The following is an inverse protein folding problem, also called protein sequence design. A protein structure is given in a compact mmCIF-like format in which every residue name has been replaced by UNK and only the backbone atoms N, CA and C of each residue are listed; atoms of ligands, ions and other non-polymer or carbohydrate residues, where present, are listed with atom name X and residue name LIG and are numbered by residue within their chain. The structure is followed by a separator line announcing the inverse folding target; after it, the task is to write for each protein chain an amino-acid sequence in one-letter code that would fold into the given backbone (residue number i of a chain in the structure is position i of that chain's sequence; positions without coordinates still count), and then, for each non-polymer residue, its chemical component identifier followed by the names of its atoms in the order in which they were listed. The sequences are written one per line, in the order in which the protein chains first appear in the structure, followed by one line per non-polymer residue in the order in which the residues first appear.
data_IF_554237541754
#
_entry.id   IF_554237541754
#
_cell.length_a   1.000
_cell.length_b   1.000
_cell.length_c   1.000
_cell.angle_alpha   90.00
_cell.angle_beta   90.00
_cell.angle_gamma   90.00
#
_symmetry.space_group_name_H-M   'P 1'
#
loop_
_entity.id
_entity.type
_entity.pdbx_description
1 polymer ?
2 non-polymer ?
#
# COMPACT_ATOMS: atom_id res chain seq x y z
N UNK A 1 -12.38 1.96 15.90
CA UNK A 1 -10.97 2.15 16.19
C UNK A 1 -10.75 2.84 17.52
N UNK A 2 -10.27 2.09 18.50
CA UNK A 2 -10.01 2.64 19.83
C UNK A 2 -8.66 3.35 19.87
N UNK A 3 -8.50 4.35 19.00
CA UNK A 3 -7.26 5.11 18.94
C UNK A 3 -7.54 6.56 18.54
N UNK A 4 -7.66 7.43 19.55
CA UNK A 4 -7.93 8.83 19.30
C UNK A 4 -7.22 9.74 20.28
N UNK A 5 -6.34 9.16 21.08
CA UNK A 5 -5.59 9.93 22.08
C UNK A 5 -4.25 10.39 21.52
N UNK A 6 -4.08 10.22 20.21
CA UNK A 6 -2.84 10.62 19.55
C UNK A 6 -2.91 10.37 18.05
N UNK A 7 -2.18 11.17 17.29
CA UNK A 7 -2.16 11.05 15.84
C UNK A 7 -0.77 11.35 15.27
N UNK A 8 -0.21 12.49 15.68
CA UNK A 8 1.11 12.89 15.22
C UNK A 8 1.83 13.72 16.29
N UNK A 9 3.12 13.51 16.42
CA UNK A 9 3.93 14.23 17.40
C UNK A 9 5.33 14.51 16.86
N UNK A 10 6.01 15.51 17.46
CA UNK A 10 7.36 15.90 17.05
C UNK A 10 8.40 14.84 17.42
N UNK A 11 9.17 14.40 16.41
CA UNK A 11 10.20 13.40 16.64
C UNK A 11 11.57 13.93 16.24
N UNK A 12 12.61 13.28 16.73
CA UNK A 12 13.99 13.68 16.43
C UNK A 12 14.49 12.99 15.16
N UNK A 13 15.32 13.70 14.40
CA UNK A 13 15.88 13.16 13.17
C UNK A 13 16.85 12.04 13.46
N UNK A 14 16.77 10.96 12.66
CA UNK A 14 17.66 9.83 12.85
C UNK A 14 17.09 8.80 13.80
N UNK A 15 16.09 9.19 14.57
CA UNK A 15 15.45 8.29 15.53
C UNK A 15 14.44 7.39 14.83
N UNK A 16 14.89 6.22 14.38
CA UNK A 16 14.03 5.27 13.70
C UNK A 16 12.93 4.77 14.63
N UNK A 17 13.09 5.01 15.93
CA UNK A 17 12.12 4.58 16.92
C UNK A 17 10.98 5.58 17.03
N UNK A 18 11.30 6.86 16.92
CA UNK A 18 10.30 7.92 17.01
C UNK A 18 9.59 8.11 15.67
N UNK A 19 10.37 8.26 14.61
CA UNK A 19 9.81 8.45 13.27
C UNK A 19 8.88 7.30 12.91
N UNK A 20 9.38 6.08 13.00
CA UNK A 20 8.60 4.89 12.69
C UNK A 20 7.32 4.86 13.52
N UNK A 21 7.46 5.06 14.83
CA UNK A 21 6.32 5.04 15.73
C UNK A 21 5.27 6.05 15.29
N UNK A 22 5.71 7.17 14.73
CA UNK A 22 4.81 8.21 14.26
C UNK A 22 4.01 7.75 13.06
N UNK A 23 4.70 7.16 12.09
CA UNK A 23 4.05 6.68 10.87
C UNK A 23 3.04 5.58 11.20
N UNK A 24 3.37 4.74 12.17
CA UNK A 24 2.50 3.65 12.57
C UNK A 24 1.25 4.19 13.27
N UNK A 25 1.46 5.08 14.23
CA UNK A 25 0.35 5.67 14.97
C UNK A 25 -0.55 6.49 14.06
N UNK A 26 0.04 7.47 13.37
CA UNK A 26 -0.71 8.32 12.46
C UNK A 26 -1.52 7.49 11.47
N UNK A 27 -0.89 6.47 10.91
CA UNK A 27 -1.55 5.59 9.95
C UNK A 27 -2.68 4.81 10.61
N UNK A 28 -2.48 4.47 11.88
CA UNK A 28 -3.49 3.72 12.63
C UNK A 28 -4.77 4.54 12.80
N UNK A 29 -4.60 5.82 13.09
CA UNK A 29 -5.74 6.72 13.28
C UNK A 29 -6.45 6.97 11.96
N UNK A 30 -5.68 7.31 10.93
CA UNK A 30 -6.24 7.58 9.61
C UNK A 30 -6.72 6.29 8.95
N UNK A 31 -6.41 5.16 9.56
CA UNK A 31 -6.82 3.87 9.02
C UNK A 31 -8.32 3.81 8.81
N UNK A 32 -9.06 4.58 9.62
CA UNK A 32 -10.51 4.62 9.53
C UNK A 32 -10.96 5.69 8.54
N UNK A 33 -10.06 6.63 8.23
CA UNK A 33 -10.38 7.68 7.30
C UNK A 33 -11.41 8.65 7.86
N UNK A 34 -11.06 9.93 7.89
CA UNK A 34 -11.96 10.95 8.40
C UNK A 34 -12.02 12.15 7.47
N UNK A 35 -13.23 12.52 7.05
CA UNK A 35 -13.45 13.65 6.14
C UNK A 35 -13.18 15.00 6.82
N UNK A 36 -12.95 14.95 8.13
CA UNK A 36 -12.68 16.16 8.89
C UNK A 36 -11.25 16.65 8.66
N UNK A 37 -10.39 15.73 8.24
CA UNK A 37 -8.98 16.05 7.99
C UNK A 37 -8.58 15.64 6.59
N UNK A 38 -9.57 15.47 5.72
CA UNK A 38 -9.31 15.07 4.34
C UNK A 38 -8.45 13.81 4.28
N UNK A 39 -8.70 12.89 5.21
CA UNK A 39 -7.96 11.65 5.27
C UNK A 39 -8.85 10.45 4.92
N UNK A 40 -8.39 9.63 3.99
CA UNK A 40 -9.15 8.45 3.58
C UNK A 40 -8.70 7.22 4.35
N UNK A 41 -9.62 6.26 4.52
CA UNK A 41 -9.33 5.00 5.23
C UNK A 41 -8.38 4.10 4.47
N UNK A 42 -7.61 3.30 5.20
CA UNK A 42 -6.65 2.39 4.59
C UNK A 42 -6.57 1.08 5.37
N UNK A 43 -7.47 0.91 6.33
CA UNK A 43 -7.51 -0.30 7.14
C UNK A 43 -8.77 -0.34 8.00
N UNK A 44 -9.75 -1.15 7.58
CA UNK A 44 -9.64 -1.96 6.37
C UNK A 44 -9.66 -1.12 5.10
N UNK A 45 -9.02 -1.60 4.05
CA UNK A 45 -8.97 -0.90 2.79
C UNK A 45 -9.68 -1.68 1.69
N UNK A 46 -10.82 -1.15 1.23
CA UNK A 46 -11.59 -1.80 0.18
C UNK A 46 -11.32 -1.17 -1.18
N UNK A 47 -11.15 -2.02 -2.19
CA UNK A 47 -10.88 -1.53 -3.54
C UNK A 47 -12.03 -1.87 -4.49
N UNK A 48 -12.75 -0.84 -4.93
CA UNK A 48 -13.87 -1.02 -5.82
C UNK A 48 -13.48 -1.83 -7.06
N UNK A 49 -12.19 -1.78 -7.39
CA UNK A 49 -11.69 -2.50 -8.55
C UNK A 49 -10.16 -2.36 -8.65
N UNK A 50 -9.53 -3.36 -9.26
CA UNK A 50 -8.08 -3.36 -9.42
C UNK A 50 -7.65 -4.24 -10.59
N UNK A 51 -7.34 -3.61 -11.71
CA UNK A 51 -6.91 -4.34 -12.90
C UNK A 51 -5.40 -4.53 -12.91
N UNK A 52 -4.95 -5.64 -13.50
CA UNK A 52 -3.53 -5.94 -13.59
C UNK A 52 -3.22 -6.86 -14.76
N UNK A 53 -2.30 -6.43 -15.61
CA UNK A 53 -1.92 -7.20 -16.79
C UNK A 53 -0.78 -8.17 -16.46
N UNK A 54 -0.78 -9.32 -17.12
CA UNK A 54 0.26 -10.33 -16.90
C UNK A 54 1.21 -10.40 -18.08
N UNK A 55 2.50 -10.10 -17.83
CA UNK A 55 3.55 -10.12 -18.86
C UNK A 55 3.86 -11.54 -19.33
N UNK A 56 3.35 -12.53 -18.60
CA UNK A 56 3.59 -13.93 -18.95
C UNK A 56 3.29 -14.18 -20.42
N UNK A 57 2.18 -13.62 -20.90
CA UNK A 57 1.78 -13.78 -22.29
C UNK A 57 1.18 -12.49 -22.84
N UNK A 58 1.27 -11.42 -22.05
CA UNK A 58 0.74 -10.13 -22.45
C UNK A 58 -0.71 -10.25 -22.91
N UNK A 59 -1.39 -11.30 -22.44
CA UNK A 59 -2.78 -11.51 -22.80
C UNK A 59 -3.67 -11.72 -21.60
N UNK A 60 -3.08 -12.24 -20.52
CA UNK A 60 -3.83 -12.48 -19.29
C UNK A 60 -4.11 -11.19 -18.54
N UNK A 61 -5.39 -10.88 -18.34
CA UNK A 61 -5.79 -9.66 -17.63
C UNK A 61 -6.63 -10.00 -16.41
N UNK A 62 -6.04 -9.80 -15.23
CA UNK A 62 -6.75 -10.08 -13.98
C UNK A 62 -7.34 -8.80 -13.39
N UNK A 63 -8.67 -8.77 -13.29
CA UNK A 63 -9.36 -7.61 -12.73
C UNK A 63 -10.06 -7.96 -11.42
N UNK A 64 -9.52 -7.45 -10.32
CA UNK A 64 -10.08 -7.71 -9.00
C UNK A 64 -11.15 -6.68 -8.65
N UNK A 65 -12.11 -7.08 -7.83
CA UNK A 65 -13.20 -6.20 -7.42
C UNK A 65 -13.42 -6.28 -5.91
N UNK A 66 -13.81 -5.16 -5.31
CA UNK A 66 -14.06 -5.11 -3.88
C UNK A 66 -13.02 -5.92 -3.11
N UNK A 67 -11.76 -5.51 -3.24
CA UNK A 67 -10.67 -6.18 -2.56
C UNK A 67 -10.49 -5.64 -1.14
N UNK A 68 -10.66 -6.51 -0.15
CA UNK A 68 -10.52 -6.11 1.24
C UNK A 68 -9.09 -6.37 1.74
N UNK A 69 -8.33 -5.30 1.92
CA UNK A 69 -6.96 -5.41 2.40
C UNK A 69 -6.82 -4.92 3.83
N UNK A 70 -6.51 -5.85 4.74
CA UNK A 70 -6.36 -5.52 6.15
C UNK A 70 -4.98 -5.92 6.66
N UNK A 71 -4.43 -5.11 7.57
CA UNK A 71 -3.12 -5.40 8.12
C UNK A 71 -2.04 -4.51 7.55
N UNK A 72 -2.36 -3.24 7.38
CA UNK A 72 -1.40 -2.27 6.83
C UNK A 72 -1.22 -1.10 7.79
N UNK A 73 -2.31 -0.59 8.33
CA UNK A 73 -2.26 0.53 9.26
C UNK A 73 -1.30 0.24 10.41
N UNK A 74 -1.10 -1.04 10.69
CA UNK A 74 -0.21 -1.46 11.76
C UNK A 74 1.08 -2.04 11.20
N UNK A 75 1.54 -1.50 10.09
CA UNK A 75 2.77 -1.97 9.45
C UNK A 75 4.00 -1.54 10.24
N UNK A 76 5.17 -2.02 9.82
CA UNK A 76 6.41 -1.70 10.50
C UNK A 76 7.46 -1.23 9.50
N UNK A 77 8.07 -0.08 9.78
CA UNK A 77 9.10 0.48 8.90
C UNK A 77 10.37 -0.36 8.96
N UNK A 78 10.78 -0.87 7.80
CA UNK A 78 11.98 -1.69 7.71
C UNK A 78 13.23 -0.81 7.64
N UNK A 79 13.19 0.20 6.77
CA UNK A 79 14.32 1.12 6.61
C UNK A 79 13.83 2.51 6.25
N UNK A 80 14.69 3.50 6.45
CA UNK A 80 14.36 4.88 6.14
C UNK A 80 15.62 5.74 6.03
N UNK A 81 15.68 6.56 4.98
CA UNK A 81 16.82 7.43 4.75
C UNK A 81 16.38 8.88 4.55
N UNK A 82 16.79 9.75 5.45
CA UNK A 82 16.43 11.17 5.37
C UNK A 82 17.65 12.02 5.02
N UNK A 83 17.59 12.69 3.88
CA UNK A 83 18.69 13.53 3.43
C UNK A 83 18.22 14.98 3.24
N UNK A 84 18.79 15.88 4.04
CA UNK A 84 18.43 17.29 3.96
C UNK A 84 19.15 17.98 2.81
N UNK A 85 20.37 17.54 2.53
CA UNK A 85 21.18 18.11 1.45
C UNK A 85 20.50 17.90 0.10
N UNK A 86 19.65 16.88 0.02
CA UNK A 86 18.94 16.59 -1.21
C UNK A 86 17.43 16.64 -1.00
N UNK A 87 17.02 16.89 0.24
CA UNK A 87 15.61 16.97 0.58
C UNK A 87 14.85 15.73 0.07
N UNK A 88 15.39 14.56 0.37
CA UNK A 88 14.77 13.31 -0.05
C UNK A 88 14.54 12.38 1.15
N UNK A 89 13.44 11.63 1.10
CA UNK A 89 13.11 10.70 2.17
C UNK A 89 12.67 9.35 1.61
N UNK A 90 13.55 8.36 1.69
CA UNK A 90 13.25 7.03 1.19
C UNK A 90 13.07 6.05 2.35
N UNK A 91 11.85 5.56 2.53
CA UNK A 91 11.55 4.62 3.59
C UNK A 91 10.67 3.48 3.08
N UNK A 92 10.99 2.26 3.50
CA UNK A 92 10.23 1.09 3.08
C UNK A 92 9.44 0.51 4.25
N UNK A 93 8.22 0.05 3.96
CA UNK A 93 7.37 -0.53 4.99
C UNK A 93 7.11 -2.01 4.73
N UNK A 94 6.94 -2.77 5.80
CA UNK A 94 6.69 -4.20 5.70
C UNK A 94 5.66 -4.66 6.73
N UNK A 95 4.73 -5.49 6.31
CA UNK A 95 3.70 -6.00 7.20
C UNK A 95 2.86 -7.07 6.51
N UNK A 96 2.19 -7.90 7.32
CA UNK A 96 1.35 -8.97 6.78
C UNK A 96 0.05 -8.42 6.23
N UNK A 97 -0.09 -8.46 4.90
CA UNK A 97 -1.29 -7.96 4.25
C UNK A 97 -2.26 -9.09 3.94
N UNK A 98 -3.54 -8.86 4.21
CA UNK A 98 -4.57 -9.87 3.96
C UNK A 98 -5.61 -9.34 2.98
N UNK A 99 -5.56 -9.82 1.74
CA UNK A 99 -6.50 -9.40 0.71
C UNK A 99 -7.67 -10.37 0.61
N UNK A 100 -8.87 -9.82 0.48
CA UNK A 100 -10.08 -10.64 0.37
C UNK A 100 -11.15 -9.93 -0.45
N UNK A 101 -11.39 -10.43 -1.66
CA UNK A 101 -12.39 -9.83 -2.52
C UNK A 101 -12.69 -10.67 -3.74
N UNK A 102 -13.13 -10.02 -4.81
CA UNK A 102 -13.45 -10.72 -6.05
C UNK A 102 -12.26 -10.71 -7.01
N UNK A 103 -12.28 -11.59 -7.99
CA UNK A 103 -11.21 -11.67 -8.97
C UNK A 103 -11.73 -12.15 -10.32
N UNK A 104 -11.40 -11.40 -11.37
CA UNK A 104 -11.83 -11.75 -12.72
C UNK A 104 -10.64 -12.07 -13.62
N UNK A 105 -10.61 -13.28 -14.14
CA UNK A 105 -9.53 -13.72 -15.01
C UNK A 105 -9.96 -13.71 -16.48
N UNK A 106 -9.59 -12.64 -17.19
CA UNK A 106 -9.94 -12.51 -18.59
C UNK A 106 -8.75 -12.85 -19.49
N UNK A 107 -8.81 -14.00 -20.14
CA UNK A 107 -7.74 -14.44 -21.02
C UNK A 107 -7.92 -13.87 -22.42
N UNK A 108 -7.02 -12.97 -22.81
CA UNK A 108 -7.08 -12.35 -24.12
C UNK A 108 -6.61 -13.31 -25.21
N UNK A 109 -5.62 -14.13 -24.89
CA UNK A 109 -5.09 -15.10 -25.83
C UNK A 109 -6.03 -16.30 -25.97
N UNK A 110 -6.64 -16.69 -24.86
CA UNK A 110 -7.56 -17.82 -24.85
C UNK A 110 -8.98 -17.38 -25.19
N UNK A 111 -9.20 -16.07 -25.19
CA UNK A 111 -10.50 -15.51 -25.50
C UNK A 111 -11.56 -16.05 -24.53
N UNK A 112 -11.29 -15.90 -23.24
CA UNK A 112 -12.22 -16.37 -22.21
C UNK A 112 -12.20 -15.44 -21.00
N UNK A 113 -13.10 -15.69 -20.05
CA UNK A 113 -13.19 -14.87 -18.85
C UNK A 113 -13.71 -15.70 -17.68
N UNK A 114 -13.20 -15.41 -16.49
CA UNK A 114 -13.62 -16.12 -15.28
C UNK A 114 -13.88 -15.15 -14.14
N UNK A 115 -14.64 -15.59 -13.15
CA UNK A 115 -14.97 -14.76 -11.99
C UNK A 115 -15.11 -15.61 -10.73
N UNK A 116 -14.46 -15.16 -9.66
CA UNK A 116 -14.53 -15.90 -8.40
C UNK A 116 -14.04 -15.07 -7.23
N UNK A 117 -13.62 -15.74 -6.16
CA UNK A 117 -13.13 -15.07 -4.98
C UNK A 117 -11.61 -15.18 -4.88
N UNK A 118 -10.98 -14.09 -4.44
CA UNK A 118 -9.52 -14.06 -4.30
C UNK A 118 -9.12 -13.71 -2.87
N UNK A 119 -8.36 -14.61 -2.25
CA UNK A 119 -7.91 -14.40 -0.88
C UNK A 119 -6.41 -14.67 -0.75
N UNK A 120 -5.65 -13.64 -0.43
CA UNK A 120 -4.21 -13.77 -0.27
C UNK A 120 -3.75 -13.21 1.07
N UNK A 121 -2.70 -13.81 1.62
CA UNK A 121 -2.16 -13.38 2.91
C UNK A 121 -0.65 -13.55 2.95
N UNK A 122 0.08 -12.44 3.01
CA UNK A 122 1.53 -12.48 3.05
C UNK A 122 2.11 -11.11 3.38
N UNK A 123 3.40 -11.07 3.71
CA UNK A 123 4.07 -9.81 4.04
C UNK A 123 4.45 -9.05 2.78
N UNK A 124 4.17 -7.75 2.78
CA UNK A 124 4.50 -6.91 1.63
C UNK A 124 5.53 -5.85 2.00
N UNK A 125 6.74 -6.01 1.46
CA UNK A 125 7.83 -5.07 1.73
C UNK A 125 8.09 -4.18 0.52
N UNK A 126 7.69 -2.92 0.61
CA UNK A 126 7.90 -1.99 -0.47
C UNK A 126 8.62 -0.73 -0.03
N UNK A 127 9.36 -0.11 -0.94
CA UNK A 127 10.11 1.10 -0.65
C UNK A 127 9.47 2.31 -1.33
N UNK A 128 9.41 3.43 -0.62
CA UNK A 128 8.83 4.65 -1.15
C UNK A 128 9.80 5.82 -1.03
N UNK A 129 10.02 6.52 -2.14
CA UNK A 129 10.93 7.66 -2.15
C UNK A 129 10.17 8.96 -2.44
N UNK A 130 10.27 9.90 -1.52
CA UNK A 130 9.58 11.19 -1.68
C UNK A 130 10.42 12.32 -1.07
N UNK A 131 10.37 13.48 -1.72
CA UNK A 131 11.12 14.63 -1.25
C UNK A 131 10.37 15.42 -0.19
N UNK A 132 11.10 16.21 0.58
CA UNK A 132 10.49 17.02 1.64
C UNK A 132 11.16 18.39 1.72
N UNK A 133 10.34 19.44 1.68
CA UNK A 133 10.84 20.81 1.74
C UNK A 133 10.09 21.62 2.80
N UNK A 134 10.63 22.77 3.15
CA UNK A 134 10.01 23.63 4.14
C UNK A 134 9.76 25.03 3.57
N UNK A 135 8.49 25.39 3.44
CA UNK A 135 8.11 26.70 2.92
C UNK A 135 6.87 27.24 3.62
N UNK A 136 6.86 28.55 3.86
CA UNK A 136 5.73 29.18 4.53
C UNK A 136 4.50 29.20 3.63
N UNK A 137 3.39 28.70 4.16
CA UNK A 137 2.13 28.65 3.41
C UNK A 137 1.66 30.06 3.04
N UNK A 138 0.40 30.18 2.67
CA UNK A 138 -0.17 31.47 2.30
C UNK A 138 -0.55 32.28 3.53
N UNK A 139 -0.23 31.74 4.70
CA UNK A 139 -0.54 32.41 5.97
C UNK A 139 0.74 32.90 6.64
N UNK A 140 1.87 32.34 6.24
CA UNK A 140 3.14 32.74 6.81
C UNK A 140 3.71 31.69 7.75
N UNK A 141 3.09 30.51 7.76
CA UNK A 141 3.53 29.43 8.62
C UNK A 141 4.34 28.39 7.84
N UNK A 142 5.56 28.13 8.29
CA UNK A 142 6.43 27.16 7.63
C UNK A 142 5.75 25.80 7.53
N UNK A 143 5.16 25.53 6.38
CA UNK A 143 4.47 24.26 6.16
C UNK A 143 5.46 23.19 5.70
N UNK A 144 4.93 22.01 5.36
CA UNK A 144 5.77 20.90 4.92
C UNK A 144 5.45 20.53 3.47
N UNK A 145 6.43 20.71 2.59
CA UNK A 145 6.25 20.40 1.17
C UNK A 145 6.46 18.91 0.92
N UNK A 146 5.35 18.21 0.66
CA UNK A 146 5.41 16.77 0.39
C UNK A 146 5.51 16.49 -1.10
N UNK A 147 6.73 16.18 -1.56
CA UNK A 147 6.96 15.89 -2.97
C UNK A 147 6.27 14.59 -3.38
N UNK A 148 6.22 14.34 -4.70
CA UNK A 148 5.59 13.14 -5.25
C UNK A 148 6.38 11.88 -4.94
N UNK A 149 5.83 11.04 -4.06
CA UNK A 149 6.49 9.80 -3.67
C UNK A 149 6.58 8.84 -4.86
N UNK A 150 7.46 7.85 -4.74
CA UNK A 150 7.65 6.87 -5.80
C UNK A 150 7.64 5.44 -5.24
N UNK A 151 6.74 4.62 -5.75
CA UNK A 151 6.63 3.24 -5.31
C UNK A 151 7.79 2.40 -5.87
N UNK A 152 8.32 1.52 -5.02
CA UNK A 152 9.44 0.66 -5.43
C UNK A 152 9.38 -0.68 -4.70
N UNK A 153 8.59 -1.60 -5.22
CA UNK A 153 8.46 -2.93 -4.63
C UNK A 153 9.81 -3.53 -4.32
N UNK A 154 9.87 -4.38 -3.30
CA UNK A 154 11.11 -5.03 -2.90
C UNK A 154 10.93 -6.53 -2.79
N UNK A 155 10.08 -6.95 -1.86
CA UNK A 155 9.82 -8.37 -1.64
C UNK A 155 8.40 -8.59 -1.13
N UNK A 156 7.99 -9.85 -1.07
CA UNK A 156 6.65 -10.19 -0.60
C UNK A 156 6.69 -11.40 0.35
N UNK A 157 7.89 -11.73 0.82
CA UNK A 157 8.04 -12.85 1.73
C UNK A 157 7.41 -14.12 1.18
N UNK A 158 6.47 -14.68 1.94
CA UNK A 158 5.80 -15.90 1.53
C UNK A 158 4.36 -15.61 1.09
N UNK A 159 4.17 -15.43 -0.22
CA UNK A 159 2.86 -15.14 -0.80
C UNK A 159 1.91 -16.34 -0.74
N UNK A 160 0.94 -16.26 0.16
CA UNK A 160 -0.04 -17.33 0.33
C UNK A 160 -1.31 -17.05 -0.46
N UNK A 161 -1.41 -17.63 -1.65
CA UNK A 161 -2.58 -17.44 -2.50
C UNK A 161 -3.69 -18.42 -2.13
N UNK A 162 -4.92 -17.93 -2.17
CA UNK A 162 -6.08 -18.76 -1.84
C UNK A 162 -7.32 -18.33 -2.63
N UNK A 163 -7.56 -19.01 -3.75
CA UNK A 163 -8.70 -18.69 -4.60
C UNK A 163 -9.89 -19.57 -4.24
N UNK A 164 -11.10 -19.07 -4.50
CA UNK A 164 -12.32 -19.81 -4.21
C UNK A 164 -12.26 -21.21 -4.80
N UNK A 165 -13.11 -22.10 -4.28
CA UNK A 165 -13.15 -23.48 -4.76
C UNK A 165 -13.59 -23.54 -6.22
N UNK A 166 -14.37 -22.55 -6.64
CA UNK A 166 -14.85 -22.49 -8.01
C UNK A 166 -13.79 -21.90 -8.94
N UNK A 167 -13.19 -20.79 -8.51
CA UNK A 167 -12.17 -20.12 -9.29
C UNK A 167 -10.87 -20.94 -9.31
N UNK A 168 -10.38 -21.28 -8.12
CA UNK A 168 -9.15 -22.05 -8.01
C UNK A 168 -9.24 -23.35 -8.82
N UNK A 169 -10.42 -23.95 -8.83
CA UNK A 169 -10.64 -25.18 -9.57
C UNK A 169 -10.72 -24.92 -11.07
N UNK A 170 -11.26 -23.76 -11.44
CA UNK A 170 -11.39 -23.39 -12.83
C UNK A 170 -10.03 -23.07 -13.45
N UNK A 171 -9.11 -22.61 -12.62
CA UNK A 171 -7.77 -22.28 -13.09
C UNK A 171 -6.90 -23.53 -13.21
N UNK A 172 -6.79 -24.27 -12.11
CA UNK A 172 -6.01 -25.50 -12.11
C UNK A 172 -6.48 -26.47 -13.19
N UNK A 173 -7.77 -26.42 -13.47
CA UNK A 173 -8.36 -27.30 -14.49
C UNK A 173 -8.20 -26.69 -15.89
N UNK A 174 -8.00 -25.39 -15.95
CA UNK A 174 -7.83 -24.70 -17.21
C UNK A 174 -6.37 -24.75 -17.67
N UNK A 175 -5.46 -24.88 -16.72
CA UNK A 175 -4.04 -24.95 -17.02
C UNK A 175 -3.55 -26.40 -17.06
N UNK A 176 -4.10 -27.22 -16.17
CA UNK A 176 -3.72 -28.62 -16.12
C UNK A 176 -2.83 -28.93 -14.94
N UNK A 177 -2.84 -28.06 -13.93
CA UNK A 177 -2.04 -28.24 -12.73
C UNK A 177 -2.76 -29.11 -11.71
N UNK A 178 -4.08 -28.96 -11.65
CA UNK A 178 -4.90 -29.74 -10.72
C UNK A 178 -4.63 -29.30 -9.28
N UNK A 179 -3.82 -28.26 -9.12
CA UNK A 179 -3.48 -27.75 -7.80
C UNK A 179 -3.14 -26.26 -7.86
N UNK A 180 -3.39 -25.65 -9.02
CA UNK A 180 -3.10 -24.24 -9.21
C UNK A 180 -1.75 -23.86 -8.60
N UNK A 181 -0.69 -24.00 -9.39
CA UNK A 181 0.66 -23.67 -8.91
C UNK A 181 0.80 -22.17 -8.68
N UNK A 182 1.62 -21.81 -7.68
CA UNK A 182 1.86 -20.41 -7.32
C UNK A 182 2.67 -19.68 -8.38
N UNK A 183 3.68 -20.35 -8.93
CA UNK A 183 4.53 -19.77 -9.95
C UNK A 183 4.33 -20.46 -11.30
N UNK A 184 3.08 -20.51 -11.76
CA UNK A 184 2.75 -21.14 -13.02
C UNK A 184 2.14 -20.14 -13.99
N UNK A 185 1.76 -18.99 -13.47
CA UNK A 185 1.15 -17.94 -14.30
C UNK A 185 -0.22 -18.38 -14.81
N UNK A 186 -1.16 -17.44 -14.85
CA UNK A 186 -0.93 -16.05 -14.44
C UNK A 186 -0.73 -15.93 -12.93
N UNK A 187 -0.85 -17.05 -12.23
CA UNK A 187 -0.68 -17.07 -10.77
C UNK A 187 0.55 -16.27 -10.36
N UNK A 188 1.61 -16.38 -11.16
CA UNK A 188 2.85 -15.67 -10.87
C UNK A 188 2.59 -14.19 -10.60
N UNK A 189 1.66 -13.61 -11.36
CA UNK A 189 1.30 -12.21 -11.21
C UNK A 189 0.33 -12.01 -10.06
N UNK A 190 -0.49 -13.02 -9.80
CA UNK A 190 -1.48 -12.96 -8.72
C UNK A 190 -0.80 -12.82 -7.37
N UNK A 191 0.50 -13.12 -7.33
CA UNK A 191 1.27 -13.02 -6.09
C UNK A 191 2.31 -11.91 -6.19
N UNK A 192 2.62 -11.49 -7.41
CA UNK A 192 3.59 -10.44 -7.63
C UNK A 192 2.91 -9.13 -8.00
N UNK A 193 2.28 -9.10 -9.18
CA UNK A 193 1.59 -7.91 -9.65
C UNK A 193 0.42 -7.55 -8.72
N UNK A 194 -0.27 -8.57 -8.23
CA UNK A 194 -1.40 -8.37 -7.34
C UNK A 194 -0.98 -7.66 -6.06
N UNK A 195 -0.05 -8.28 -5.33
CA UNK A 195 0.45 -7.72 -4.08
C UNK A 195 1.03 -6.33 -4.31
N UNK A 196 1.91 -6.21 -5.29
CA UNK A 196 2.55 -4.94 -5.62
C UNK A 196 1.50 -3.88 -5.93
N UNK A 197 0.64 -4.17 -6.90
CA UNK A 197 -0.41 -3.25 -7.30
C UNK A 197 -1.20 -2.75 -6.09
N UNK A 198 -1.70 -3.69 -5.29
CA UNK A 198 -2.46 -3.35 -4.10
C UNK A 198 -1.70 -2.37 -3.22
N UNK A 199 -0.44 -2.69 -2.93
CA UNK A 199 0.39 -1.85 -2.11
C UNK A 199 0.42 -0.41 -2.62
N UNK A 200 0.54 -0.27 -3.95
CA UNK A 200 0.57 1.05 -4.57
C UNK A 200 -0.73 1.80 -4.32
N UNK A 201 -1.85 1.15 -4.62
CA UNK A 201 -3.15 1.76 -4.43
C UNK A 201 -3.29 2.34 -3.02
N UNK A 202 -2.85 1.57 -2.03
CA UNK A 202 -2.92 2.00 -0.63
C UNK A 202 -1.93 3.13 -0.36
N UNK A 203 -0.75 3.03 -0.97
CA UNK A 203 0.28 4.05 -0.79
C UNK A 203 -0.24 5.43 -1.19
N UNK A 204 -1.06 5.47 -2.23
CA UNK A 204 -1.63 6.73 -2.70
C UNK A 204 -2.54 7.35 -1.66
N UNK A 205 -3.30 6.51 -0.95
CA UNK A 205 -4.22 6.98 0.08
C UNK A 205 -3.45 7.55 1.26
N UNK A 206 -2.54 6.75 1.81
CA UNK A 206 -1.74 7.18 2.95
C UNK A 206 -0.99 8.47 2.65
N UNK A 207 -0.36 8.53 1.48
CA UNK A 207 0.38 9.71 1.07
C UNK A 207 -0.52 10.95 1.05
N UNK A 208 -1.65 10.83 0.35
CA UNK A 208 -2.59 11.94 0.24
C UNK A 208 -3.00 12.45 1.62
N UNK A 209 -3.20 11.52 2.56
CA UNK A 209 -3.59 11.87 3.91
C UNK A 209 -2.55 12.79 4.55
N UNK A 210 -1.29 12.39 4.50
CA UNK A 210 -0.21 13.18 5.06
C UNK A 210 -0.10 14.54 4.37
N UNK A 211 -0.35 14.55 3.07
CA UNK A 211 -0.27 15.79 2.30
C UNK A 211 -1.26 16.82 2.83
N UNK A 212 -2.53 16.44 2.91
CA UNK A 212 -3.57 17.34 3.40
C UNK A 212 -3.29 17.75 4.83
N UNK A 213 -2.79 16.82 5.63
CA UNK A 213 -2.48 17.09 7.03
C UNK A 213 -1.40 18.16 7.16
N UNK A 214 -0.38 18.07 6.30
CA UNK A 214 0.71 19.02 6.32
C UNK A 214 0.21 20.44 6.06
N UNK A 215 -1.00 20.54 5.51
CA UNK A 215 -1.60 21.84 5.22
C UNK A 215 -2.28 22.42 6.46
N UNK A 216 -2.63 21.54 7.39
CA UNK A 216 -3.29 21.96 8.62
C UNK A 216 -2.27 22.16 9.75
N UNK A 217 -1.13 21.49 9.65
CA UNK A 217 -0.09 21.58 10.65
C UNK A 217 1.27 21.85 10.01
N UNK A 218 2.14 22.56 10.73
CA UNK A 218 3.49 22.89 10.25
C UNK A 218 4.39 21.67 10.17
N UNK A 219 5.64 21.89 9.77
CA UNK A 219 6.61 20.80 9.65
C UNK A 219 7.11 20.35 11.02
N UNK A 220 7.26 21.31 11.93
CA UNK A 220 7.73 21.00 13.27
C UNK A 220 6.86 19.94 13.93
N UNK A 221 5.61 19.86 13.49
CA UNK A 221 4.66 18.89 14.04
C UNK A 221 5.19 17.46 13.86
N UNK A 222 5.85 17.22 12.74
CA UNK A 222 6.41 15.90 12.44
C UNK A 222 7.75 15.71 13.14
N UNK A 223 8.64 16.67 12.98
CA UNK A 223 9.96 16.61 13.60
C UNK A 223 10.17 17.77 14.56
N UNK A 224 10.79 17.49 15.70
CA UNK A 224 11.06 18.50 16.71
C UNK A 224 11.92 19.62 16.14
N UNK A 225 12.58 19.34 15.02
CA UNK A 225 13.45 20.32 14.37
C UNK A 225 13.87 19.84 12.98
N UNK A 226 13.47 20.58 11.96
CA UNK A 226 13.80 20.24 10.59
C UNK A 226 14.60 21.35 9.93
N UNK A 227 15.03 22.33 10.72
CA UNK A 227 15.81 23.45 10.22
C UNK A 227 16.99 23.74 11.14
X LIG B 1 5.91 8.51 6.32
X LIG B 1 5.95 9.28 5.36
X LIG B 1 5.77 7.12 6.24
X LIG B 1 5.68 6.53 4.93
X LIG B 1 5.99 8.94 7.78
X LIG B 1 7.07 9.06 8.58
X LIG B 1 8.50 8.77 8.13
X LIG B 1 6.91 9.54 10.01
X LIG B 1 6.12 10.87 10.11
X LIG B 1 6.74 11.97 9.28
X LIG B 1 6.32 12.46 8.10
X LIG B 1 5.06 11.98 7.41
X LIG B 1 7.09 13.59 7.42
X LIG B 1 7.65 13.18 6.03
X LIG B 1 7.63 14.35 5.03
X LIG B 1 6.90 14.02 3.82
X LIG B 1 6.39 15.10 4.63
X LIG B 1 6.55 16.46 3.94
X LIG B 1 4.99 14.77 5.20
X LIG B 1 6.51 6.85 4.27
X LIG B 1 4.72 6.78 4.43
X LIG B 1 5.73 5.43 5.01
X LIG B 1 5.03 9.20 8.22
X LIG B 1 8.53 8.41 7.08
X LIG B 1 9.16 9.65 8.18
X LIG B 1 8.96 7.98 8.75
X LIG B 1 7.90 9.67 10.48
X LIG B 1 6.41 8.77 10.63
X LIG B 1 6.07 11.20 11.16
X LIG B 1 5.06 10.71 9.81
X LIG B 1 7.66 12.39 9.70
X LIG B 1 5.27 11.64 6.37
X LIG B 1 4.58 11.13 7.93
X LIG B 1 4.30 12.77 7.33
X LIG B 1 7.92 13.92 8.06
X LIG B 1 6.46 14.49 7.31
X LIG B 1 7.06 12.35 5.62
X LIG B 1 8.68 12.79 6.15
X LIG B 1 8.59 14.86 4.80
X LIG B 1 7.60 16.79 3.97
X LIG B 1 5.95 17.26 4.41
X LIG B 1 6.24 16.41 2.88
X LIG B 1 4.81 13.68 5.19
X LIG B 1 4.86 15.09 6.26
X LIG B 1 4.19 15.25 4.61
#
# INVERSE_FOLDING_TARGET
GSDGDALLKPCKLGDMQCLSSATEQFLEKTSKGIPQYDIWPIDPLVVTSLDVIAPSDAGIVIRFKNLNITGLKNQQISDFQMDTKAKTVLLKTKADLHIVGDIVIELTEQSKSFTGLYTADTNVIGAVRYGYNLKNDDNGVQHFEVQPETFTCESIGEPKITLSSDLSSALEKDSGNNSLEPDMEPLKTLRQAAICKIAEACYISVVHNIRASAKILPASSFFENLN
JH3 C1 O2 O1 CM C2 C3 C3' C4 C5 C6 C7 C7' C8 C9 CA O3 CB CB' CC HM HMA HMB H2 H3' H3'A H3'B H4 H4A H5 H5A H6 H7' H7'A H7'B H8 H8A H9 H9A HA HB' HB'A HB'B HC HCA HCB
#
